data_IF_626324620220
#
_entry.id   IF_626324620220
#
_cell.length_a   1.000
_cell.length_b   1.000
_cell.length_c   1.000
_cell.angle_alpha   90.00
_cell.angle_beta   90.00
_cell.angle_gamma   90.00
#
_symmetry.space_group_name_H-M   'P 1'
#
loop_
_entity.id
_entity.type
_entity.pdbx_description
1 polymer ?
#
# COMPACT_ATOMS: atom_id res chain seq x y z
N UNK A 1 6.17 0.97 -21.48
CA UNK A 1 6.65 -0.34 -20.38
C UNK A 1 6.90 0.30 -19.29
N UNK A 2 5.78 -0.36 -18.00
CA UNK A 2 5.53 -0.45 -16.48
C UNK A 2 7.29 -0.54 -16.11
N UNK A 3 8.14 0.54 -15.61
CA UNK A 3 9.39 0.03 -15.02
C UNK A 3 9.68 -0.93 -14.36
N UNK A 4 9.52 -2.11 -13.97
CA UNK A 4 9.82 -3.55 -13.22
C UNK A 4 10.74 -3.12 -12.42
N UNK A 5 12.12 -2.30 -12.81
CA UNK A 5 12.96 -1.83 -12.02
C UNK A 5 12.47 -1.15 -10.77
N UNK A 6 11.24 -0.86 -10.96
CA UNK A 6 11.15 0.36 -9.42
C UNK A 6 9.71 -0.18 -8.52
N UNK A 7 9.88 -1.62 -8.96
CA UNK A 7 8.56 -2.46 -8.34
C UNK A 7 9.20 -2.39 -6.87
N UNK A 8 8.28 -2.12 -5.83
CA UNK A 8 8.77 -1.85 -4.23
C UNK A 8 8.12 -2.99 -3.59
N UNK A 9 8.51 -3.45 -2.67
CA UNK A 9 7.64 -4.46 -1.65
C UNK A 9 6.26 -3.58 -0.84
N UNK A 10 5.44 -4.67 -0.66
CA UNK A 10 4.55 -4.21 0.27
C UNK A 10 5.02 -2.94 1.64
N UNK A 11 6.32 -3.64 1.95
CA UNK A 11 6.63 -2.94 3.59
C UNK A 11 7.32 -1.64 2.65
N UNK A 12 8.04 -1.15 1.92
CA UNK A 12 8.40 -0.06 1.37
C UNK A 12 7.28 0.88 0.68
N UNK A 13 5.83 0.17 0.08
CA UNK A 13 4.98 0.84 0.06
C UNK A 13 4.49 1.63 1.17
N UNK A 14 4.24 0.72 2.49
CA UNK A 14 3.37 0.70 3.01
C UNK A 14 4.14 2.01 4.39
N UNK A 15 5.79 2.08 4.19
CA UNK A 15 6.25 3.20 4.84
C UNK A 15 6.55 4.46 4.41
N UNK A 16 5.85 4.65 2.71
CA UNK A 16 6.16 5.73 1.62
C UNK A 16 4.82 6.39 1.91
N UNK A 17 3.65 5.42 1.84
CA UNK A 17 2.10 6.31 1.71
C UNK A 17 1.67 6.07 3.62
N UNK A 18 2.51 5.73 4.74
CA UNK A 18 1.80 5.58 5.47
C UNK A 18 0.82 4.94 6.42
N UNK A 19 0.50 3.83 5.17
CA UNK A 19 -0.77 2.65 5.34
C UNK A 19 -0.25 1.68 5.66
N UNK A 20 -0.63 0.74 6.62
CA UNK A 20 0.14 -0.54 7.05
C UNK A 20 -0.40 -1.86 6.04
N UNK A 21 0.90 -2.24 5.84
CA UNK A 21 0.34 -3.36 4.75
C UNK A 21 -0.70 -4.31 5.43
N UNK A 22 -1.05 -4.28 6.56
CA UNK A 22 -2.43 -4.88 6.71
C UNK A 22 -3.59 -4.42 5.48
N UNK A 23 -3.58 -2.96 5.63
CA UNK A 23 -4.46 -2.19 5.09
C UNK A 23 -3.95 -2.35 3.79
N UNK A 24 -3.00 -2.44 2.90
CA UNK A 24 -2.83 -2.61 1.71
C UNK A 24 -3.29 -3.77 1.11
N UNK A 25 -3.55 -5.03 1.98
CA UNK A 25 -3.86 -6.55 1.56
C UNK A 25 -4.98 -6.46 1.92
N UNK A 26 -5.97 -5.40 2.55
CA UNK A 26 -7.67 -5.58 2.34
C UNK A 26 -8.12 -4.56 1.29
N UNK A 27 -7.08 -3.45 0.83
CA UNK A 27 -7.68 -2.49 -0.38
C UNK A 27 -7.47 -3.26 -1.65
N UNK A 28 -6.39 -4.19 -1.66
CA UNK A 28 -6.34 -5.15 -3.00
C UNK A 28 -7.23 -5.96 -2.98
N UNK A 29 -7.74 -6.62 -1.68
CA UNK A 29 -9.29 -8.22 -1.77
C UNK A 29 -10.35 -7.09 -2.12
N UNK A 30 -10.28 -5.97 -2.05
CA UNK A 30 -11.81 -4.91 -2.23
C UNK A 30 -11.36 -4.35 -3.69
N UNK A 31 -10.51 -4.75 -4.05
CA UNK A 31 -10.44 -4.21 -5.37
C UNK A 31 -9.81 -1.93 -5.41
N UNK A 32 -9.95 -1.83 -4.16
CA UNK A 32 -9.56 -0.41 -4.04
C UNK A 32 -7.95 -0.22 -4.26
N UNK A 33 -7.03 -1.11 -4.17
CA UNK A 33 -5.51 -0.63 -4.85
C UNK A 33 -5.05 -1.97 -5.03
N UNK A 34 -4.96 -2.29 -6.18
CA UNK A 34 -4.62 -3.16 -6.76
C UNK A 34 -2.77 -3.58 -6.91
N UNK A 35 -2.27 -4.34 -6.59
CA UNK A 35 -0.52 -4.79 -6.71
C UNK A 35 0.08 -4.57 -8.06
N UNK A 36 0.75 -3.97 -8.77
CA UNK A 36 1.03 -3.58 -10.12
C UNK A 36 1.96 -5.07 -10.53
N UNK A 37 2.43 -5.73 -9.39
CA UNK A 37 3.03 -7.24 -9.90
C UNK A 37 2.51 -8.13 -8.41
N UNK A 38 1.73 -9.49 -9.00
CA UNK A 38 1.82 -10.36 -7.56
C UNK A 38 2.76 -11.52 -8.26
N UNK A 39 3.76 -12.20 -7.43
CA UNK A 39 4.53 -12.93 -7.72
C UNK A 39 3.83 -14.09 -7.35
N UNK A 40 3.45 -15.02 -8.63
CA UNK A 40 2.80 -16.34 -8.80
C UNK A 40 3.08 -17.04 -8.11
N UNK A 41 4.10 -17.57 -7.87
CA UNK A 41 5.11 -18.44 -7.00
C UNK A 41 4.84 -18.46 -5.51
N UNK A 42 5.41 -17.41 -4.74
CA UNK A 42 4.95 -17.17 -4.29
C UNK A 42 3.38 -16.27 -3.10
N UNK A 43 2.96 -15.46 -4.33
CA UNK A 43 1.74 -14.61 -3.97
C UNK A 43 2.53 -13.08 -3.48
N UNK A 44 3.60 -12.95 -3.39
CA UNK A 44 4.39 -11.59 -2.87
C UNK A 44 3.81 -10.20 -4.11
N UNK A 45 3.37 -9.56 -2.98
CA UNK A 45 2.51 -8.42 -3.58
C UNK A 45 3.72 -6.84 -3.83
N UNK A 46 3.91 -7.01 -5.08
CA UNK A 46 4.46 -5.46 -5.29
C UNK A 46 3.87 -4.25 -6.33
N UNK A 47 4.42 -3.25 -5.72
CA UNK A 47 3.23 -1.78 -6.05
C UNK A 47 4.62 -1.03 -6.91
N UNK A 48 3.96 -0.37 -7.56
CA UNK A 48 4.54 0.62 -8.54
C UNK A 48 4.85 1.88 -7.53
N UNK A 49 6.02 2.92 -7.64
CA UNK A 49 5.97 4.40 -7.08
C UNK A 49 4.62 5.19 -7.46
N UNK A 50 4.13 5.03 -8.69
CA UNK A 50 3.35 5.90 -9.33
C UNK A 50 1.87 5.38 -8.72
N UNK A 51 1.72 4.53 -8.05
CA UNK A 51 0.17 4.03 -7.13
C UNK A 51 0.60 4.96 -5.92
N UNK A 52 1.57 5.38 -5.09
CA UNK A 52 1.37 5.92 -4.22
C UNK A 52 0.63 7.76 -4.28
N UNK A 53 0.46 7.94 -5.42
CA UNK A 53 -0.60 9.35 -5.29
C UNK A 53 -1.67 8.76 -5.46
N UNK A 54 -2.61 7.49 -5.92
CA UNK A 54 -3.56 6.58 -6.40
C UNK A 54 -3.93 6.30 -4.66
N UNK A 55 -2.96 5.55 -3.60
CA UNK A 55 -3.19 5.34 -2.47
C UNK A 55 -3.44 6.66 -1.47
N UNK A 56 -3.01 7.79 -2.20
CA UNK A 56 -3.24 9.19 -1.09
C UNK A 56 -4.52 9.57 -1.93
N UNK A 57 -5.04 10.13 -2.80
CA UNK A 57 -6.53 9.87 -3.20
C UNK A 57 -7.44 9.15 -2.74
N UNK A 58 -7.32 7.95 -2.43
CA UNK A 58 -7.77 7.33 -1.96
C UNK A 58 -8.73 7.02 -0.55
N UNK A 59 -7.28 7.64 0.22
CA UNK A 59 -7.41 7.43 1.55
C UNK A 59 -7.82 8.96 2.20
N UNK A 60 -7.97 9.62 1.09
CA UNK A 60 -8.40 10.70 1.78
C UNK A 60 -10.56 10.92 1.33
N UNK A 61 -10.71 9.98 0.70
CA UNK A 61 -11.95 9.82 0.47
C UNK A 61 -12.49 8.35 0.88
N UNK A 62 -12.20 9.02 2.54
CA UNK A 62 -13.63 8.22 3.25
C UNK A 62 -14.05 6.24 3.00
N UNK A 63 -13.31 5.70 2.88
CA UNK A 63 -13.09 4.30 2.90
C UNK A 63 -13.18 3.75 4.44
N UNK A 64 -13.85 4.42 5.20
CA UNK A 64 -14.64 3.82 6.62
C UNK A 64 -13.87 2.62 7.57
N UNK A 65 -12.91 3.43 8.15
CA UNK A 65 -12.02 2.73 9.19
C UNK A 65 -13.17 1.65 9.71
N UNK A 66 -12.56 0.33 10.72
CA UNK A 66 -12.10 0.49 12.29
C UNK A 66 -11.18 -0.96 12.40
N UNK A 67 -10.69 -0.86 13.81
CA UNK A 67 -10.27 -0.15 14.57
C UNK A 67 -8.28 -0.74 15.22
N UNK A 68 -8.02 -0.36 15.91
CA UNK A 68 -6.87 -0.15 16.80
C UNK A 68 -5.33 -0.38 16.29
N UNK A 69 -5.01 0.24 15.90
CA UNK A 69 -3.60 0.94 16.26
C UNK A 69 -3.28 2.39 15.87
N UNK A 70 -3.79 3.32 16.67
CA UNK A 70 -3.21 5.01 16.03
C UNK A 70 -2.10 4.76 17.43
N UNK A 71 -1.28 4.05 16.96
CA UNK A 71 0.48 4.02 17.69
C UNK A 71 1.08 4.20 16.85
N UNK A 72 1.44 5.49 17.17
CA UNK A 72 2.64 6.20 17.36
C UNK A 72 3.75 6.26 16.23
N UNK A 73 3.82 6.57 15.17
CA UNK A 73 4.97 7.02 14.38
C UNK A 73 5.27 8.21 13.27
N UNK A 74 4.54 9.43 14.23
CA UNK A 74 5.40 10.86 13.77
C UNK A 74 6.64 11.36 15.13
N UNK A 75 7.41 10.10 15.21
CA UNK A 75 8.70 10.40 16.61
C UNK A 75 9.51 9.95 16.32
N UNK A 76 10.21 10.28 15.22
CA UNK A 76 11.80 10.18 15.68
C UNK A 76 12.34 11.75 15.33
N UNK A 77 13.23 12.60 16.24
CA UNK A 77 13.69 13.53 16.00
C UNK A 77 14.62 13.53 14.81
#
# INVERSE_FOLDING_TARGET
MADTTRLMSIGKFSSLTRISVRMLRHYDSQGVLIPAVVDEVSGYRRYLPEQTADAARDSSADVRLPPRHRRRLLGRR
#
